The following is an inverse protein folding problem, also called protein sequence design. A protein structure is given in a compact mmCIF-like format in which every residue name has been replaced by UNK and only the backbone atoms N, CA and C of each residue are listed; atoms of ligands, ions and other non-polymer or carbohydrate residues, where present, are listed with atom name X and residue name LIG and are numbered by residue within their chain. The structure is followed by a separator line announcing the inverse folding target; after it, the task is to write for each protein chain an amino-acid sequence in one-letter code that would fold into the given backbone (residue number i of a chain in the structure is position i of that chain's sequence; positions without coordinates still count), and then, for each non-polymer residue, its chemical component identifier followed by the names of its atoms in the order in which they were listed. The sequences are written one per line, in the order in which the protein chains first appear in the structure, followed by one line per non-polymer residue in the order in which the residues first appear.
data_IF_699794234586
#
_entry.id   IF_699794234586
#
_cell.length_a   1.000
_cell.length_b   1.000
_cell.length_c   1.000
_cell.angle_alpha   90.00
_cell.angle_beta   90.00
_cell.angle_gamma   90.00
#
_symmetry.space_group_name_H-M   'P 1'
#
loop_
_entity.id
_entity.type
_entity.pdbx_description
1 polymer ?
#
# COMPACT_ATOMS: atom_id res chain seq x y z
N UNK A 1 23.84 -51.64 -48.55
CA UNK A 1 24.57 -50.85 -47.79
C UNK A 1 23.93 -49.78 -47.14
N UNK A 2 23.08 -49.42 -48.53
CA UNK A 2 23.09 -47.76 -48.38
C UNK A 2 21.87 -47.26 -47.47
N UNK A 3 20.96 -48.16 -47.02
CA UNK A 3 19.33 -47.90 -46.83
C UNK A 3 19.35 -48.04 -45.34
N UNK A 4 20.06 -48.59 -44.70
CA UNK A 4 20.36 -48.57 -43.24
C UNK A 4 20.74 -47.68 -42.45
N UNK A 5 21.59 -46.00 -43.48
CA UNK A 5 22.03 -45.05 -42.56
C UNK A 5 21.18 -43.91 -42.41
N UNK A 6 19.98 -43.98 -43.72
CA UNK A 6 19.13 -43.06 -43.34
C UNK A 6 17.95 -43.16 -42.77
N UNK A 7 17.96 -44.33 -41.92
CA UNK A 7 17.00 -44.35 -40.81
C UNK A 7 17.59 -43.61 -39.44
N UNK A 8 18.43 -44.06 -39.68
CA UNK A 8 19.04 -43.60 -38.02
C UNK A 8 19.33 -42.09 -37.77
N UNK A 9 19.43 -41.81 -38.93
CA UNK A 9 19.49 -39.85 -39.00
C UNK A 9 17.87 -39.38 -38.22
N UNK A 10 16.41 -40.31 -39.13
CA UNK A 10 15.60 -39.71 -38.93
C UNK A 10 15.21 -40.08 -37.27
N UNK A 11 15.47 -40.98 -36.24
CA UNK A 11 15.35 -40.86 -35.25
C UNK A 11 15.98 -39.99 -33.97
N UNK A 12 17.16 -39.40 -34.46
CA UNK A 12 17.73 -38.28 -33.44
C UNK A 12 17.24 -37.21 -34.18
N UNK A 13 16.19 -36.51 -35.12
CA UNK A 13 15.35 -35.36 -34.49
C UNK A 13 14.37 -35.67 -34.34
N UNK A 14 13.38 -36.14 -33.72
CA UNK A 14 12.34 -36.44 -33.09
C UNK A 14 12.30 -36.29 -31.56
N UNK A 15 13.82 -36.85 -30.84
CA UNK A 15 13.71 -36.60 -29.43
C UNK A 15 14.34 -34.99 -28.57
N UNK A 16 13.72 -33.85 -30.01
CA UNK A 16 14.06 -32.43 -29.51
C UNK A 16 12.64 -31.86 -29.55
N UNK A 17 11.46 -32.30 -29.78
CA UNK A 17 10.29 -31.93 -30.29
C UNK A 17 9.54 -32.84 -29.00
N UNK A 18 8.47 -31.84 -28.15
CA UNK A 18 8.02 -31.74 -27.08
C UNK A 18 7.90 -32.87 -25.93
N UNK A 19 9.00 -31.71 -25.11
CA UNK A 19 8.34 -31.36 -23.66
C UNK A 19 8.62 -29.55 -23.69
N UNK A 20 8.17 -28.91 -24.35
CA UNK A 20 7.85 -27.32 -24.05
C UNK A 20 6.20 -28.09 -23.18
N UNK A 21 6.73 -28.25 -22.43
CA UNK A 21 5.35 -27.57 -21.11
C UNK A 21 5.06 -26.93 -21.31
N UNK A 22 4.14 -26.17 -22.76
CA UNK A 22 3.53 -24.89 -22.39
C UNK A 22 3.18 -24.55 -20.76
N UNK A 23 3.79 -23.89 -20.03
CA UNK A 23 3.38 -23.53 -18.61
C UNK A 23 1.64 -23.02 -18.74
N UNK A 24 1.24 -24.14 -18.58
CA UNK A 24 -0.67 -24.05 -18.60
C UNK A 24 -0.50 -22.67 -17.75
N UNK A 25 -1.45 -21.63 -18.28
CA UNK A 25 -1.97 -20.73 -17.62
C UNK A 25 -2.84 -21.19 -16.10
N UNK A 26 -3.13 -20.74 -15.32
CA UNK A 26 -3.55 -21.08 -14.04
C UNK A 26 -4.76 -20.39 -13.93
N UNK A 27 -6.28 -21.39 -14.40
CA UNK A 27 -7.50 -20.55 -14.49
C UNK A 27 -7.53 -20.34 -13.25
N UNK A 28 -8.37 -18.71 -12.82
CA UNK A 28 -8.72 -18.38 -11.76
C UNK A 28 -9.93 -17.43 -12.24
N UNK A 29 -10.59 -16.84 -11.33
CA UNK A 29 -11.74 -15.79 -11.09
C UNK A 29 -11.30 -15.09 -10.11
N UNK A 30 -12.33 -13.93 -10.78
CA UNK A 30 -12.59 -12.95 -9.43
C UNK A 30 -13.62 -13.11 -8.35
N UNK A 31 -13.55 -13.72 -7.48
CA UNK A 31 -14.77 -13.44 -6.28
C UNK A 31 -15.26 -12.51 -5.70
N UNK A 32 -16.00 -12.15 -5.63
CA UNK A 32 -16.44 -10.72 -4.49
C UNK A 32 -15.94 -9.58 -5.44
N UNK A 33 -16.49 -8.95 -6.81
CA UNK A 33 -16.64 -8.28 -6.96
C UNK A 33 -17.77 -6.97 -6.43
N UNK A 34 -16.96 -6.83 -5.21
CA UNK A 34 -17.51 -5.86 -3.98
C UNK A 34 -16.68 -4.64 -4.83
N UNK A 35 -17.80 -3.86 -5.71
CA UNK A 35 -17.32 -2.53 -6.30
C UNK A 35 -16.10 -1.85 -5.41
N UNK A 36 -15.12 -2.37 -4.84
CA UNK A 36 -14.09 -1.43 -4.50
C UNK A 36 -13.66 -0.35 -5.39
N UNK A 37 -14.99 0.47 -6.04
CA UNK A 37 -14.65 1.73 -6.79
C UNK A 37 -13.46 2.28 -6.17
N UNK A 38 -12.42 2.15 -7.25
CA UNK A 38 -11.14 3.47 -6.57
C UNK A 38 -11.60 3.94 -5.58
N UNK A 39 -10.87 3.87 -4.57
CA UNK A 39 -10.86 4.63 -3.20
C UNK A 39 -11.07 6.31 -3.21
N UNK A 40 -11.98 6.53 -4.24
CA UNK A 40 -12.67 7.93 -3.88
C UNK A 40 -13.31 8.32 -2.71
N UNK A 41 -13.84 7.48 -1.66
CA UNK A 41 -14.39 7.23 -0.29
C UNK A 41 -13.27 7.19 0.77
N UNK A 42 -12.76 8.47 0.20
CA UNK A 42 -12.52 9.36 1.46
C UNK A 42 -13.59 9.28 2.64
N UNK A 43 -13.82 8.55 3.72
CA UNK A 43 -15.32 8.98 4.49
C UNK A 43 -15.63 9.98 4.39
N UNK A 44 -16.41 10.70 4.55
CA UNK A 44 -16.53 12.19 4.49
C UNK A 44 -16.52 12.56 5.66
N UNK A 45 -15.55 12.77 6.60
CA UNK A 45 -15.75 13.30 7.76
C UNK A 45 -15.57 14.98 6.94
N UNK A 46 -15.39 16.16 7.94
CA UNK A 46 -15.20 17.46 8.55
C UNK A 46 -13.56 16.86 9.13
N UNK A 47 -12.56 18.15 8.21
CA UNK A 47 -11.49 18.74 8.93
C UNK A 47 -12.32 18.99 10.67
N UNK A 48 -11.21 18.97 11.46
CA UNK A 48 -11.65 19.19 13.03
C UNK A 48 -11.03 20.87 12.59
N UNK A 49 -11.91 21.83 13.06
CA UNK A 49 -11.67 23.16 13.31
C UNK A 49 -11.42 24.05 14.56
N UNK A 50 -11.68 23.30 15.51
CA UNK A 50 -10.60 23.54 16.64
C UNK A 50 -9.65 24.39 16.45
N UNK A 51 -9.25 25.23 17.73
CA UNK A 51 -7.83 25.91 17.56
C UNK A 51 -6.80 24.83 17.90
N UNK A 52 -7.17 24.08 18.98
CA UNK A 52 -6.01 23.01 18.82
C UNK A 52 -6.08 21.89 17.92
N UNK A 53 -7.18 21.60 16.85
CA UNK A 53 -7.06 20.76 15.84
C UNK A 53 -6.14 21.27 14.64
N UNK A 54 -6.54 22.86 14.45
CA UNK A 54 -5.55 23.62 13.42
C UNK A 54 -4.05 23.68 13.72
N UNK A 55 -3.87 23.67 15.03
CA UNK A 55 -2.27 23.84 15.30
C UNK A 55 -1.69 22.50 15.34
N UNK A 56 -2.26 21.31 15.57
CA UNK A 56 -1.78 19.57 15.64
C UNK A 56 -1.99 19.35 14.05
N UNK A 57 -2.24 19.81 12.95
CA UNK A 57 -2.83 19.65 11.61
C UNK A 57 -1.44 20.37 11.08
N UNK A 58 -0.94 21.80 11.91
CA UNK A 58 -0.38 22.06 10.97
C UNK A 58 1.13 21.70 11.48
N UNK A 59 1.24 21.08 12.75
CA UNK A 59 2.48 20.50 13.30
C UNK A 59 2.75 19.08 12.00
N UNK A 60 1.05 18.46 12.39
CA UNK A 60 1.60 17.25 11.20
C UNK A 60 2.08 17.27 9.94
N UNK A 61 1.81 18.28 9.35
CA UNK A 61 2.29 19.24 8.05
C UNK A 61 3.84 19.30 7.72
N UNK A 62 3.97 20.54 9.00
CA UNK A 62 5.46 20.31 8.76
C UNK A 62 6.38 19.15 9.11
N UNK A 63 6.04 17.54 9.83
CA UNK A 63 6.72 16.99 9.99
C UNK A 63 6.67 15.96 8.88
N UNK A 64 5.33 16.00 8.64
CA UNK A 64 5.62 15.61 7.73
C UNK A 64 6.24 15.37 6.22
N UNK A 65 6.48 17.04 5.97
CA UNK A 65 6.85 17.47 4.85
C UNK A 65 8.34 16.96 4.95
N UNK A 66 8.73 17.00 6.46
CA UNK A 66 10.52 17.05 7.45
C UNK A 66 10.77 15.59 7.12
N UNK A 67 9.63 14.58 7.14
CA UNK A 67 9.75 13.39 7.22
C UNK A 67 10.19 12.63 5.91
N UNK A 68 9.31 13.03 4.94
CA UNK A 68 9.32 12.48 3.36
C UNK A 68 10.00 13.03 2.77
N UNK A 69 11.22 14.40 3.33
CA UNK A 69 11.60 15.06 2.28
C UNK A 69 10.65 16.00 1.24
N UNK A 70 10.29 16.61 1.63
CA UNK A 70 8.93 16.66 0.64
C UNK A 70 8.46 18.03 0.23
N UNK A 71 8.14 19.22 -0.90
CA UNK A 71 8.22 20.28 -1.06
C UNK A 71 7.05 20.52 -0.89
N UNK A 72 6.32 21.69 -0.42
CA UNK A 72 5.10 22.36 -0.38
C UNK A 72 4.86 22.43 -1.63
N UNK A 73 5.55 22.48 -2.62
CA UNK A 73 4.42 21.77 -3.87
C UNK A 73 3.70 20.56 -4.09
N UNK A 74 4.58 19.78 -3.67
CA UNK A 74 4.38 18.54 -3.73
C UNK A 74 3.43 18.25 -2.54
N UNK A 75 2.74 18.34 -1.63
CA UNK A 75 2.03 18.46 -0.88
C UNK A 75 0.51 18.92 -1.27
N UNK A 76 0.74 20.29 -1.77
CA UNK A 76 0.15 20.80 -2.35
C UNK A 76 -0.79 20.00 -3.41
N UNK A 77 -0.13 19.26 -4.42
CA UNK A 77 -0.22 18.67 -5.37
C UNK A 77 -0.83 17.27 -5.45
N UNK A 78 -0.13 16.74 -4.11
CA UNK A 78 -0.56 15.19 -4.66
C UNK A 78 -1.40 14.73 -2.89
N UNK A 79 -1.53 15.99 -2.07
CA UNK A 79 -2.05 15.86 -0.79
C UNK A 79 -3.68 16.22 -0.82
N UNK A 80 -4.52 15.50 -0.47
CA UNK A 80 -5.51 16.09 -0.49
C UNK A 80 -5.88 14.99 0.91
N UNK A 81 -6.45 16.30 2.23
CA UNK A 81 -6.78 15.91 3.20
C UNK A 81 -8.30 15.85 3.70
N UNK A 82 -8.67 14.67 4.35
CA UNK A 82 -9.73 13.86 4.08
C UNK A 82 -10.50 14.26 5.33
N UNK A 83 -9.81 14.03 6.43
CA UNK A 83 -10.74 14.17 8.01
C UNK A 83 -9.66 14.18 9.21
N UNK A 84 -10.18 14.49 9.88
CA UNK A 84 -8.97 14.88 11.46
C UNK A 84 -10.31 15.16 12.63
N UNK A 85 -9.43 14.61 13.32
CA UNK A 85 -10.38 14.80 14.67
C UNK A 85 -8.91 14.48 16.24
N UNK A 86 -9.15 14.77 17.24
CA UNK A 86 -8.64 14.69 18.55
C UNK A 86 -9.51 13.60 19.24
N UNK A 87 -8.87 12.61 19.91
CA UNK A 87 -10.02 11.36 20.51
C UNK A 87 -9.18 11.64 22.22
N UNK A 88 -10.10 11.51 22.64
CA UNK A 88 -9.76 11.29 24.35
C UNK A 88 -9.80 9.39 24.54
N UNK A 89 -8.79 9.14 25.15
CA UNK A 89 -8.65 7.81 25.61
C UNK A 89 -8.06 7.64 26.89
N UNK A 90 -7.77 6.36 27.28
CA UNK A 90 -7.29 6.53 29.31
C UNK A 90 -5.46 7.16 28.66
N UNK A 91 -4.78 7.07 28.01
CA UNK A 91 -3.72 7.06 27.75
C UNK A 91 -3.35 9.04 27.76
N UNK A 92 -4.32 9.89 27.67
CA UNK A 92 -4.14 10.94 27.06
C UNK A 92 -5.42 11.49 25.80
N UNK A 93 -5.01 12.23 25.00
CA UNK A 93 -5.46 12.54 23.92
C UNK A 93 -4.28 12.23 22.40
N UNK A 94 -5.04 12.14 21.61
CA UNK A 94 -4.02 11.66 20.28
C UNK A 94 -4.90 12.91 18.89
N UNK A 95 -4.14 13.17 18.38
CA UNK A 95 -4.58 13.63 16.55
C UNK A 95 -4.71 12.91 15.78
N UNK A 96 -5.53 12.42 14.56
CA UNK A 96 -5.18 11.92 14.26
C UNK A 96 -6.01 12.37 12.77
N UNK A 97 -5.27 12.11 11.14
CA UNK A 97 -5.41 13.07 9.90
C UNK A 97 -5.58 12.16 9.25
N UNK A 98 -6.63 12.08 8.14
CA UNK A 98 -6.65 10.99 6.94
C UNK A 98 -6.63 11.60 6.18
N UNK A 99 -5.98 11.54 4.78
CA UNK A 99 -5.54 12.13 3.92
C UNK A 99 -5.39 10.97 2.55
N UNK A 100 -5.80 11.47 1.27
CA UNK A 100 -5.17 10.80 -0.14
C UNK A 100 -4.37 11.09 -0.74
N UNK A 101 -3.25 10.20 -1.27
CA UNK A 101 -2.09 10.82 -1.73
C UNK A 101 -2.23 10.08 -3.03
N UNK A 102 -2.73 11.68 -4.18
CA UNK A 102 -2.68 11.14 -5.76
C UNK A 102 -1.02 11.73 -6.47
N UNK A 103 -1.08 10.41 -7.53
CA UNK A 103 -0.06 10.68 -8.17
C UNK A 103 -0.72 9.64 -9.44
N UNK A 104 -0.72 11.02 -11.05
CA UNK A 104 -1.37 10.74 -11.83
C UNK A 104 -3.04 10.02 -11.14
N UNK A 105 -3.15 8.88 -12.33
CA UNK A 105 -4.45 8.24 -11.90
C UNK A 105 -4.23 7.74 -10.63
N UNK A 106 -3.37 6.89 -9.90
CA UNK A 106 -3.56 6.53 -8.60
C UNK A 106 -3.20 7.34 -7.45
N UNK A 107 -4.70 6.51 -6.39
CA UNK A 107 -5.04 7.00 -5.07
C UNK A 107 -5.02 6.28 -4.33
N UNK A 108 -4.03 6.44 -3.21
CA UNK A 108 -3.76 5.59 -2.20
C UNK A 108 -4.24 6.47 -1.13
N UNK A 109 -5.12 5.90 0.03
CA UNK A 109 -5.38 6.20 1.51
C UNK A 109 -5.15 6.10 2.61
N UNK A 110 -4.25 6.99 3.14
CA UNK A 110 -3.55 6.75 4.51
C UNK A 110 -4.07 7.75 5.69
N UNK A 111 -3.69 7.32 7.20
CA UNK A 111 -4.39 7.57 8.21
C UNK A 111 -3.37 7.87 8.95
N UNK A 112 -2.26 9.61 9.13
CA UNK A 112 -1.57 8.97 10.81
C UNK A 112 -2.25 9.69 11.76
N UNK A 113 -1.61 9.21 12.91
CA UNK A 113 -1.95 9.46 14.38
C UNK A 113 -0.59 9.93 15.29
N UNK A 114 -0.59 10.35 15.92
CA UNK A 114 -0.41 10.99 17.19
C UNK A 114 -0.46 11.43 18.95
N UNK A 115 0.38 10.79 19.86
CA UNK A 115 0.09 11.83 20.83
C UNK A 115 0.01 12.82 20.78
N UNK A 116 -1.28 13.86 21.78
CA UNK A 116 -0.72 15.57 21.58
C UNK A 116 -1.01 15.80 23.40
N UNK A 117 -1.18 14.71 23.73
CA UNK A 117 -1.41 15.16 25.47
C UNK A 117 -1.27 13.84 26.12
N UNK A 118 -0.13 13.84 26.86
CA UNK A 118 -0.09 12.49 27.87
C UNK A 118 -0.64 12.57 28.91
N UNK A 119 -1.61 12.01 30.02
CA UNK A 119 -1.87 11.73 31.26
C UNK A 119 -1.15 11.41 32.14
N UNK A 120 -1.12 12.33 33.63
CA UNK A 120 -0.03 11.97 34.82
C UNK A 120 0.38 10.82 34.98
N UNK A 121 -0.80 9.81 35.02
CA UNK A 121 -0.49 8.60 35.56
C UNK A 121 0.40 7.45 34.77
N UNK A 122 0.29 7.88 32.96
CA UNK A 122 0.58 6.94 32.28
C UNK A 122 2.48 6.95 31.95
N UNK A 123 2.70 5.67 32.82
CA UNK A 123 4.27 5.20 32.50
C UNK A 123 4.73 4.18 31.51
N UNK A 124 4.28 4.51 30.64
CA UNK A 124 4.39 3.81 29.11
C UNK A 124 5.20 4.88 28.85
N UNK A 125 6.66 4.02 27.98
CA UNK A 125 7.76 4.76 27.13
C UNK A 125 8.58 5.27 28.04
N UNK A 126 8.87 5.10 29.33
CA UNK A 126 9.35 5.38 30.98
C UNK A 126 11.13 6.11 30.49
N UNK A 127 11.65 5.47 29.02
CA UNK A 127 12.89 6.04 28.30
C UNK A 127 12.79 7.43 28.14
N UNK A 128 11.36 7.63 27.25
CA UNK A 128 11.50 8.69 26.59
C UNK A 128 10.81 10.11 27.32
N UNK A 129 11.98 10.97 27.15
CA UNK A 129 11.82 11.96 28.07
C UNK A 129 10.58 13.08 26.88
N UNK A 130 9.04 12.66 27.47
CA UNK A 130 8.11 14.07 26.76
C UNK A 130 7.55 14.43 27.92
N UNK A 131 6.84 15.51 28.49
CA UNK A 131 6.04 15.91 29.51
C UNK A 131 4.78 15.52 29.53
N UNK A 132 4.29 14.91 30.56
CA UNK A 132 3.17 14.18 30.88
C UNK A 132 2.18 15.96 31.48
N UNK A 133 0.30 15.62 30.86
CA UNK A 133 -0.46 16.98 31.78
C UNK A 133 -0.28 17.79 30.48
N UNK A 134 0.55 18.13 29.62
CA UNK A 134 0.80 19.42 28.25
C UNK A 134 0.67 18.87 27.08
N UNK A 135 0.03 20.19 26.54
CA UNK A 135 -0.02 19.43 24.91
C UNK A 135 1.47 19.91 24.60
N UNK A 136 1.53 18.62 23.67
CA UNK A 136 2.98 18.35 22.98
C UNK A 136 3.44 19.16 22.12
N UNK A 137 4.23 19.61 21.56
CA UNK A 137 5.19 20.23 21.23
C UNK A 137 5.68 19.68 19.84
N UNK A 138 6.08 20.56 18.96
CA UNK A 138 6.46 19.51 17.62
C UNK A 138 7.56 18.48 17.73
N UNK A 139 8.28 19.02 18.79
CA UNK A 139 9.48 18.09 19.23
C UNK A 139 8.99 16.37 19.80
N UNK A 140 8.20 16.80 20.71
CA UNK A 140 7.96 16.06 21.26
C UNK A 140 6.77 14.61 20.51
N UNK A 141 6.11 15.01 19.34
CA UNK A 141 5.41 14.50 18.69
C UNK A 141 6.69 13.28 17.78
N UNK A 142 7.73 14.55 17.36
CA UNK A 142 8.77 13.76 16.61
C UNK A 142 9.30 12.95 17.05
N UNK A 143 9.84 13.13 18.83
CA UNK A 143 10.19 11.51 19.34
C UNK A 143 9.18 10.72 19.68
N UNK A 144 7.63 11.00 19.85
CA UNK A 144 6.59 9.90 19.92
C UNK A 144 6.62 9.37 18.26
N UNK A 145 6.98 10.10 17.22
CA UNK A 145 6.41 9.40 16.11
C UNK A 145 7.94 8.35 15.95
N UNK A 146 8.85 8.87 16.08
CA UNK A 146 10.55 8.01 15.66
C UNK A 146 10.61 6.73 16.77
N UNK A 147 10.08 6.95 17.71
CA UNK A 147 9.89 5.95 18.64
C UNK A 147 8.91 4.97 18.64
N UNK A 148 7.99 5.16 18.20
CA UNK A 148 6.38 4.18 17.75
C UNK A 148 5.45 4.19 18.98
N UNK A 149 6.06 5.57 19.32
CA UNK A 149 5.28 5.50 21.18
C UNK A 149 3.81 5.93 21.09
N UNK A 150 3.36 5.55 22.20
CA UNK A 150 2.09 5.81 22.50
C UNK A 150 0.72 5.86 20.93
N UNK A 151 1.01 4.75 20.17
CA UNK A 151 0.20 4.67 18.82
C UNK A 151 0.70 5.74 17.69
N UNK A 152 1.86 6.48 18.28
CA UNK A 152 2.34 7.52 17.76
C UNK A 152 2.59 6.64 16.00
N UNK A 153 2.51 7.02 14.91
CA UNK A 153 2.69 6.89 13.10
C UNK A 153 2.46 7.94 12.39
N UNK A 154 3.39 8.02 11.96
CA UNK A 154 3.28 8.99 10.18
C UNK A 154 3.46 8.19 9.16
N UNK A 155 3.18 7.92 8.26
CA UNK A 155 3.51 7.37 6.85
C UNK A 155 4.31 7.47 6.09
N UNK A 156 5.58 6.88 5.58
CA UNK A 156 6.72 7.71 4.84
C UNK A 156 5.73 7.42 3.47
N UNK A 157 6.65 8.23 2.58
CA UNK A 157 6.29 8.57 1.17
C UNK A 157 7.38 9.08 0.59
N UNK A 158 7.66 8.18 -0.53
CA UNK A 158 8.41 8.77 -1.55
C UNK A 158 8.12 9.64 -2.20
N UNK A 159 9.20 11.19 -2.93
CA UNK A 159 9.03 12.18 -3.68
C UNK A 159 8.78 12.20 -5.26
N UNK A 160 8.59 10.57 -5.89
CA UNK A 160 8.32 10.02 -6.83
C UNK A 160 6.84 10.66 -6.99
N UNK A 161 7.32 11.39 -8.09
CA UNK A 161 5.54 12.06 -8.96
C UNK A 161 4.91 11.36 -10.50
N UNK A 162 5.75 10.61 -11.32
CA UNK A 162 5.70 9.83 -12.45
C UNK A 162 5.33 8.37 -11.81
N UNK A 163 4.11 8.18 -12.62
CA UNK A 163 4.17 5.99 -12.31
C UNK A 163 4.41 5.84 -13.61
N UNK A 164 5.20 4.61 -13.43
CA UNK A 164 5.43 3.44 -14.47
C UNK A 164 4.31 3.28 -15.75
N UNK A 165 3.42 3.51 -14.94
CA UNK A 165 2.22 3.04 -15.81
C UNK A 165 1.18 3.84 -16.18
N UNK A 166 0.75 4.21 -17.50
CA UNK A 166 -0.06 5.59 -17.85
C UNK A 166 -1.62 5.26 -17.15
N UNK A 167 -2.16 4.02 -17.15
CA UNK A 167 -3.33 3.59 -16.61
C UNK A 167 -3.44 2.41 -15.75
N UNK A 168 -4.50 2.01 -14.75
CA UNK A 168 -4.49 0.74 -13.83
C UNK A 168 -4.36 -0.69 -14.60
N UNK A 169 -4.98 -0.54 -15.83
CA UNK A 169 -5.67 -1.66 -17.19
C UNK A 169 -3.73 -2.22 -17.41
N UNK A 170 -3.22 -1.64 -17.67
CA UNK A 170 -1.97 -1.75 -17.90
C UNK A 170 -0.95 -2.17 -16.87
N UNK A 171 -0.81 -2.07 -15.60
CA UNK A 171 -0.37 -2.28 -14.48
C UNK A 171 -0.82 -3.67 -14.31
N UNK A 172 -2.07 -3.71 -14.27
CA UNK A 172 -2.67 -4.70 -13.88
C UNK A 172 -2.33 -6.37 -14.94
N UNK A 173 -2.73 -6.05 -16.42
CA UNK A 173 -2.12 -7.00 -17.26
C UNK A 173 -0.60 -7.28 -17.43
N UNK A 174 0.60 -6.28 -16.96
CA UNK A 174 1.37 -7.03 -16.52
C UNK A 174 1.68 -7.91 -15.16
N UNK A 175 0.56 -7.90 -14.11
CA UNK A 175 0.46 -8.62 -12.98
C UNK A 175 -0.03 -9.78 -13.19
N UNK A 176 -0.67 -9.99 -14.36
CA UNK A 176 -1.44 -10.73 -14.89
C UNK A 176 -0.18 -11.93 -15.39
N UNK A 177 0.29 -11.28 -16.47
CA UNK A 177 1.46 -12.08 -17.25
C UNK A 177 2.71 -12.36 -16.88
N UNK A 178 2.96 -11.91 -15.80
CA UNK A 178 3.84 -12.12 -14.01
C UNK A 178 3.59 -13.13 -13.18
N UNK A 179 2.49 -12.99 -12.91
CA UNK A 179 1.70 -14.56 -12.28
C UNK A 179 1.00 -15.86 -13.20
N UNK A 180 1.32 -15.38 -14.08
CA UNK A 180 0.99 -16.40 -15.55
C UNK A 180 -0.77 -17.15 -14.73
N UNK A 181 -1.39 -15.96 -14.74
CA UNK A 181 -2.97 -16.33 -14.66
C UNK A 181 -3.71 -15.74 -15.53
N UNK A 182 -4.99 -16.37 -15.38
CA UNK A 182 -6.15 -15.64 -16.83
C UNK A 182 -6.58 -14.67 -16.62
N UNK A 183 -6.14 -13.87 -15.42
CA UNK A 183 -6.54 -12.96 -14.36
C UNK A 183 -6.67 -12.67 -13.14
N UNK A 184 -6.90 -11.47 -12.90
CA UNK A 184 -6.18 -10.46 -11.62
C UNK A 184 -7.77 -9.61 -11.56
N UNK A 185 -8.00 -9.57 -10.65
CA UNK A 185 -9.03 -7.91 -9.49
C UNK A 185 -8.01 -7.60 -8.86
N UNK A 186 -8.41 -6.08 -9.03
CA UNK A 186 -7.56 -5.16 -7.95
C UNK A 186 -8.36 -4.72 -7.13
N UNK A 187 -7.66 -5.12 -5.74
CA UNK A 187 -8.38 -5.15 -4.75
C UNK A 187 -7.91 -3.66 -3.83
N UNK A 188 -6.82 -3.20 -3.93
CA UNK A 188 -6.78 -1.94 -2.93
C UNK A 188 -5.38 -1.19 -3.78
N UNK A 189 -5.69 -0.23 -3.72
CA UNK A 189 -4.52 0.89 -4.10
C UNK A 189 -3.50 1.45 -2.70
N UNK A 190 -2.10 1.64 -2.13
CA UNK A 190 -1.90 1.52 -1.33
C UNK A 190 -0.21 2.52 -0.96
N UNK A 191 0.18 2.72 -0.04
CA UNK A 191 1.59 3.17 0.20
C UNK A 191 2.36 1.79 0.46
N UNK A 192 3.34 1.12 -0.37
CA UNK A 192 4.27 0.28 0.14
C UNK A 192 5.23 0.50 0.99
N UNK A 193 6.39 -0.46 1.94
CA UNK A 193 7.14 0.28 2.49
C UNK A 193 8.48 1.27 2.22
N UNK A 194 8.16 1.09 1.21
CA UNK A 194 9.27 2.17 0.21
C UNK A 194 8.89 3.74 -0.15
N UNK A 195 7.53 3.83 0.74
CA UNK A 195 7.04 4.72 0.68
C UNK A 195 6.52 4.98 -1.34
N UNK A 196 6.37 4.10 -2.05
CA UNK A 196 5.83 4.06 -3.14
C UNK A 196 4.20 3.51 -3.29
N UNK A 197 3.64 4.13 -4.04
CA UNK A 197 1.97 4.05 -4.41
C UNK A 197 1.81 2.56 -5.68
N UNK A 198 1.14 1.42 -4.99
CA UNK A 198 1.23 0.10 -5.33
C UNK A 198 -0.16 -0.65 -5.32
N UNK A 199 -0.28 -1.18 -6.12
CA UNK A 199 -1.61 -1.84 -6.21
C UNK A 199 -1.82 -3.40 -5.79
N UNK A 200 -2.80 -3.70 -4.97
CA UNK A 200 -3.02 -4.89 -4.34
C UNK A 200 -4.02 -5.61 -5.54
N UNK A 201 -3.81 -6.78 -6.07
CA UNK A 201 -4.88 -7.29 -6.62
C UNK A 201 -4.56 -9.28 -6.14
N UNK A 202 -5.51 -9.73 -6.40
CA UNK A 202 -6.24 -11.01 -5.94
C UNK A 202 -7.56 -11.67 -7.38
N UNK A 203 -7.45 -13.30 -7.23
CA UNK A 203 -7.78 -14.04 -7.68
C UNK A 203 -8.30 -15.41 -6.73
N UNK A 204 -9.24 -16.06 -7.20
CA UNK A 204 -9.35 -17.45 -6.58
C UNK A 204 -9.21 -18.70 -8.07
N UNK A 205 -8.54 -19.76 -7.51
CA UNK A 205 -8.12 -21.00 -8.71
C UNK A 205 -9.43 -21.55 -8.69
N UNK A 206 -9.84 -21.76 -9.98
CA UNK A 206 -11.15 -22.68 -10.27
C UNK A 206 -10.88 -24.36 -9.76
N UNK A 207 -10.03 -24.71 -9.92
CA UNK A 207 -9.61 -25.64 -9.27
C UNK A 207 -9.15 -26.19 -8.03
N UNK A 208 -9.10 -25.01 -7.21
CA UNK A 208 -8.16 -25.70 -5.93
C UNK A 208 -9.00 -24.86 -5.12
N UNK A 209 -9.41 -25.63 -3.85
CA UNK A 209 -10.30 -25.38 -2.93
C UNK A 209 -9.68 -24.28 -1.99
N UNK A 210 -10.74 -23.08 -2.08
CA UNK A 210 -9.82 -22.41 -1.32
C UNK A 210 -8.76 -21.69 -1.19
N UNK A 211 -8.27 -21.84 -2.47
CA UNK A 211 -6.81 -21.30 -2.87
C UNK A 211 -6.71 -20.09 -3.56
N UNK A 212 -6.38 -18.63 -2.98
CA UNK A 212 -6.28 -17.69 -3.59
C UNK A 212 -5.01 -17.06 -4.43
N UNK A 213 -4.72 -16.63 -5.37
CA UNK A 213 -3.71 -15.99 -5.32
C UNK A 213 -3.47 -14.43 -5.28
N UNK A 214 -2.59 -13.85 -4.34
CA UNK A 214 -2.89 -12.29 -3.87
C UNK A 214 -1.13 -11.77 -4.82
N UNK A 215 -1.05 -10.72 -5.51
CA UNK A 215 0.01 -10.24 -5.90
C UNK A 215 -0.11 -8.79 -5.57
N UNK A 216 0.73 -7.89 -6.02
CA UNK A 216 1.19 -6.27 -5.38
C UNK A 216 1.96 -6.08 -6.90
N UNK A 217 1.97 -5.27 -7.41
CA UNK A 217 2.41 -4.17 -8.38
C UNK A 217 3.28 -3.07 -7.73
N UNK A 218 4.63 -2.66 -7.39
CA UNK A 218 5.02 -0.85 -7.10
C UNK A 218 4.85 -0.11 -8.46
N UNK A 219 3.93 0.62 -8.08
CA UNK A 219 3.50 1.73 -9.47
C UNK A 219 4.86 2.59 -10.36
N UNK A 220 5.70 2.45 -9.18
CA UNK A 220 7.40 3.62 -9.51
C UNK A 220 7.74 2.69 -10.26
N UNK A 221 8.46 1.31 -9.66
CA UNK A 221 9.57 0.74 -10.44
C UNK A 221 8.96 -0.15 -11.07
N UNK A 222 7.90 -0.88 -10.73
CA UNK A 222 7.09 -2.40 -12.02
C UNK A 222 7.57 -3.64 -11.38
N UNK A 223 8.09 -3.45 -10.03
CA UNK A 223 8.37 -4.51 -9.52
C UNK A 223 6.87 -5.30 -8.98
N UNK A 224 6.86 -6.61 -9.20
CA UNK A 224 5.52 -7.61 -9.00
C UNK A 224 6.13 -8.12 -7.59
N UNK A 225 5.14 -9.03 -6.94
CA UNK A 225 5.03 -9.68 -5.70
C UNK A 225 4.15 -10.38 -5.66
N UNK A 226 4.19 -11.94 -5.78
CA UNK A 226 3.02 -12.78 -5.91
C UNK A 226 3.23 -14.04 -4.53
N UNK A 227 2.32 -14.48 -3.95
CA UNK A 227 2.31 -15.38 -2.87
C UNK A 227 0.91 -16.37 -3.19
N UNK A 228 0.54 -17.57 -3.03
CA UNK A 228 -0.70 -18.13 -3.10
C UNK A 228 -0.83 -18.28 -1.29
N UNK A 229 -2.36 -18.06 -1.03
CA UNK A 229 -2.87 -18.01 0.33
C UNK A 229 -4.23 -18.83 0.70
N UNK A 230 -4.61 -18.98 1.76
CA UNK A 230 -6.03 -19.52 1.56
C UNK A 230 -6.76 -17.75 1.11
N UNK A 231 -8.28 -18.39 0.56
CA UNK A 231 -9.03 -17.18 0.23
C UNK A 231 -9.72 -16.69 1.32
N UNK A 232 -9.35 -15.36 1.41
CA UNK A 232 -10.21 -14.88 2.63
C UNK A 232 -11.81 -14.55 2.20
N UNK A 233 -12.57 -14.90 3.78
CA UNK A 233 -14.00 -14.76 3.35
C UNK A 233 -13.76 -13.24 4.27
N UNK A 234 -14.42 -12.26 3.41
CA UNK A 234 -14.63 -11.07 3.55
C UNK A 234 -16.51 -10.40 3.72
#
# INVERSE_FOLDING_TARGET
MKSRIVLTQILLLATFISCNKEKQERKVTCTNLYDYAYSENCPIGSLCTTSICNEYQAIWKELFLEKNNLSESYFNDHIILCQSDTITWMDGISFSICYKVKIGWAIAWNCDQFIIKIKNGNSLYPSINIPRDEYLSKENIRIAIDNHAFSSNMTAISNDEVLKFTNSEIALDKMIKDANVSTLCTRSVFINDLGHISIEANAEYVNEVNLCIVGTIDLINGNTHFYDTMCRIY
#
